data_IF_557371435110
#
_entry.id   IF_557371435110
#
_cell.length_a   1.000
_cell.length_b   1.000
_cell.length_c   1.000
_cell.angle_alpha   90.00
_cell.angle_beta   90.00
_cell.angle_gamma   90.00
#
_symmetry.space_group_name_H-M   'P 1'
#
loop_
_entity.id
_entity.type
_entity.pdbx_description
1 polymer ?
#
# COMPACT_ATOMS: atom_id res chain seq x y z
N UNK A 1 9.65 28.95 3.33
CA UNK A 1 10.31 28.79 4.64
C UNK A 1 11.25 27.62 4.12
N UNK A 2 12.49 28.02 4.82
CA UNK A 2 13.22 27.26 4.73
C UNK A 2 13.61 26.53 6.05
N UNK A 3 12.70 25.63 6.20
CA UNK A 3 12.28 24.22 6.84
C UNK A 3 13.23 23.31 5.71
N UNK A 4 13.78 22.45 6.32
CA UNK A 4 14.41 21.21 5.39
C UNK A 4 13.35 20.26 5.32
N UNK A 5 12.17 20.08 5.99
CA UNK A 5 10.78 19.33 5.58
C UNK A 5 10.77 19.84 4.05
N UNK A 6 10.20 21.31 4.34
CA UNK A 6 9.81 22.32 2.97
C UNK A 6 10.57 22.00 1.87
N UNK A 7 12.24 21.81 2.39
CA UNK A 7 12.75 21.50 0.84
C UNK A 7 12.71 20.08 0.19
N UNK A 8 12.75 19.15 1.49
CA UNK A 8 12.50 17.47 0.86
C UNK A 8 10.66 17.34 0.08
N UNK A 9 9.66 18.25 0.45
CA UNK A 9 8.73 18.09 -0.03
C UNK A 9 8.50 19.02 -1.47
N UNK A 10 9.53 20.14 -1.50
CA UNK A 10 9.34 20.56 -2.77
C UNK A 10 10.26 20.14 -3.70
N UNK A 11 11.31 19.20 -3.39
CA UNK A 11 11.96 18.39 -4.52
C UNK A 11 11.26 16.67 -4.85
N UNK A 12 10.44 16.62 -3.75
CA UNK A 12 9.56 15.49 -4.43
C UNK A 12 8.17 16.16 -5.24
N UNK A 13 7.90 17.12 -5.57
CA UNK A 13 6.91 17.85 -6.08
C UNK A 13 7.72 18.23 -7.37
N UNK A 14 9.00 18.23 -7.54
CA UNK A 14 9.72 18.47 -8.69
C UNK A 14 9.66 16.79 -9.56
N UNK A 15 10.08 15.95 -9.01
CA UNK A 15 10.12 14.87 -9.23
C UNK A 15 8.88 14.32 -9.81
N UNK A 16 7.72 14.38 -9.43
CA UNK A 16 6.21 14.24 -9.59
C UNK A 16 6.15 15.20 -11.01
N UNK A 17 6.42 16.23 -11.35
CA UNK A 17 6.03 16.85 -12.34
C UNK A 17 7.16 16.42 -13.41
N UNK A 18 8.66 16.66 -13.39
CA UNK A 18 9.59 15.84 -14.08
C UNK A 18 9.25 14.67 -14.93
N UNK A 19 8.64 13.28 -14.50
CA UNK A 19 8.21 12.24 -15.23
C UNK A 19 7.49 12.36 -15.71
N UNK A 20 6.74 13.40 -16.19
CA UNK A 20 5.37 13.63 -17.30
C UNK A 20 4.62 11.99 -17.11
N UNK A 21 3.82 11.59 -18.81
CA UNK A 21 2.95 11.09 -18.61
C UNK A 21 3.58 9.33 -18.54
N UNK A 22 4.63 9.24 -18.70
CA UNK A 22 5.31 7.69 -19.01
C UNK A 22 6.54 7.64 -18.46
N UNK A 23 7.25 8.74 -17.83
CA UNK A 23 8.52 8.49 -16.80
C UNK A 23 9.35 9.23 -17.76
N UNK A 24 10.49 8.85 -16.92
CA UNK A 24 12.31 8.96 -17.81
C UNK A 24 12.92 7.80 -17.76
N UNK A 25 12.20 6.53 -17.25
CA UNK A 25 13.02 5.35 -17.17
C UNK A 25 13.61 4.86 -15.84
N UNK A 26 13.31 4.30 -15.88
CA UNK A 26 13.39 2.95 -14.19
C UNK A 26 15.06 3.22 -14.35
N UNK A 27 15.26 3.48 -12.99
CA UNK A 27 16.62 3.95 -12.43
C UNK A 27 17.14 5.37 -12.83
N UNK A 28 16.14 5.65 -13.67
CA UNK A 28 16.44 7.49 -14.15
C UNK A 28 16.43 8.48 -13.31
N UNK A 29 15.98 8.28 -12.22
CA UNK A 29 15.22 9.05 -11.06
C UNK A 29 16.46 10.35 -11.54
N UNK A 30 16.56 11.58 -11.41
CA UNK A 30 17.33 12.48 -11.36
C UNK A 30 17.38 13.18 -9.69
N UNK A 31 16.16 13.29 -8.72
CA UNK A 31 16.11 14.21 -8.05
C UNK A 31 16.41 12.69 -6.96
N UNK A 32 16.75 11.38 -6.93
CA UNK A 32 17.10 10.37 -6.22
C UNK A 32 18.64 10.42 -6.08
N UNK A 33 19.00 11.11 -6.65
CA UNK A 33 20.49 10.84 -6.84
C UNK A 33 21.29 12.13 -6.43
N UNK A 34 20.05 12.45 -5.43
CA UNK A 34 20.98 13.73 -4.24
C UNK A 34 20.59 15.02 -3.82
N UNK A 35 19.31 15.05 -4.30
CA UNK A 35 18.43 16.03 -3.78
C UNK A 35 17.03 15.81 -2.75
N UNK A 36 16.88 14.58 -2.38
CA UNK A 36 15.85 13.66 -1.40
C UNK A 36 16.67 13.27 -0.70
N UNK A 37 16.36 13.79 0.43
CA UNK A 37 17.81 13.06 1.76
C UNK A 37 17.17 11.47 2.15
N UNK A 38 15.62 11.51 2.04
CA UNK A 38 14.64 10.59 2.64
C UNK A 38 14.18 9.78 1.04
N UNK A 39 14.57 9.63 0.27
CA UNK A 39 13.97 8.98 -1.08
C UNK A 39 13.40 7.67 -1.02
N UNK A 40 14.00 6.62 -0.53
CA UNK A 40 13.59 5.19 -0.29
C UNK A 40 12.90 5.19 0.74
N UNK A 41 11.93 5.83 1.39
CA UNK A 41 11.04 6.33 2.78
C UNK A 41 9.95 6.80 2.39
N UNK A 42 9.52 8.07 2.97
CA UNK A 42 7.88 8.65 2.60
C UNK A 42 8.22 9.00 1.44
N UNK A 43 9.00 9.50 0.81
CA UNK A 43 9.55 10.19 -0.68
C UNK A 43 9.19 8.79 -2.24
N UNK A 44 9.11 7.76 -1.69
CA UNK A 44 9.61 6.54 -2.78
C UNK A 44 8.57 6.63 -3.72
N UNK A 45 7.43 7.40 -3.52
CA UNK A 45 5.84 7.50 -4.58
C UNK A 45 6.20 8.32 -5.19
N UNK A 46 7.02 10.06 -5.13
CA UNK A 46 7.57 10.45 -5.79
C UNK A 46 8.62 10.04 -7.26
N UNK A 47 9.29 9.47 -6.38
CA UNK A 47 10.45 8.73 -7.03
C UNK A 47 9.93 7.64 -8.46
N UNK A 48 8.52 7.33 -7.66
CA UNK A 48 8.28 6.30 -9.13
C UNK A 48 6.93 6.89 -10.14
N UNK A 49 6.95 8.01 -9.87
CA UNK A 49 5.96 9.32 -10.61
C UNK A 49 6.81 9.73 -11.29
N UNK A 50 8.48 10.16 -11.00
CA UNK A 50 9.62 10.46 -11.84
C UNK A 50 10.34 9.94 -12.81
N UNK A 51 10.32 8.21 -12.88
CA UNK A 51 10.26 7.37 -13.48
C UNK A 51 9.56 6.62 -14.43
N UNK A 52 8.34 6.22 -13.73
CA UNK A 52 7.33 5.73 -14.60
C UNK A 52 5.91 6.89 -14.83
N UNK A 53 6.33 7.85 -14.17
CA UNK A 53 5.30 9.18 -15.04
C UNK A 53 3.71 8.38 -14.19
N UNK A 54 2.99 9.79 -14.63
CA UNK A 54 1.94 9.69 -14.20
C UNK A 54 0.89 7.89 -13.67
N UNK A 55 1.42 7.56 -15.35
CA UNK A 55 1.37 5.88 -15.43
C UNK A 55 1.20 5.00 -14.31
N UNK A 56 2.41 5.29 -14.19
CA UNK A 56 3.13 4.03 -12.75
C UNK A 56 2.67 4.25 -11.46
N UNK A 57 2.18 6.04 -11.24
CA UNK A 57 1.31 6.17 -10.52
C UNK A 57 -0.16 6.14 -10.20
N UNK A 58 -0.59 6.06 -10.78
CA UNK A 58 -2.07 5.87 -11.24
C UNK A 58 -2.06 3.92 -10.97
N UNK A 59 -0.89 3.59 -11.85
CA UNK A 59 -0.69 2.06 -11.32
C UNK A 59 -1.04 1.33 -9.94
N UNK A 60 -0.05 2.35 -9.06
CA UNK A 60 0.88 1.68 -7.75
C UNK A 60 -1.04 2.29 -6.58
N UNK A 61 -1.57 3.10 -7.13
CA UNK A 61 -3.01 3.56 -6.19
C UNK A 61 -3.66 2.29 -7.13
N UNK A 62 -4.00 2.04 -8.01
CA UNK A 62 -4.73 0.70 -8.63
C UNK A 62 -4.25 -0.74 -7.85
N UNK A 63 -3.60 -0.90 -7.89
CA UNK A 63 -3.10 -1.86 -7.23
C UNK A 63 -3.43 -2.23 -5.47
N UNK A 64 -2.98 -0.87 -5.12
CA UNK A 64 -3.67 -0.58 -3.41
C UNK A 64 -4.99 -1.34 -3.28
N UNK A 65 -5.67 -0.24 -4.34
CA UNK A 65 -7.11 -0.43 -4.47
C UNK A 65 -7.75 -1.76 -4.83
N UNK A 66 -7.46 -3.04 -5.73
CA UNK A 66 -7.29 -4.22 -5.64
C UNK A 66 -6.95 -4.80 -4.33
N UNK A 67 -5.88 -4.66 -3.72
CA UNK A 67 -5.17 -5.02 -2.26
C UNK A 67 -6.43 -5.20 -1.36
N UNK A 68 -7.12 -3.64 -1.28
CA UNK A 68 -8.00 -3.70 -0.25
C UNK A 68 -9.15 -3.93 -0.71
N UNK A 69 -9.48 -3.83 -2.25
CA UNK A 69 -10.76 -4.88 -2.59
C UNK A 69 -10.50 -6.37 -2.29
N UNK A 70 -9.75 -6.95 -1.88
CA UNK A 70 -9.08 -8.35 -1.68
C UNK A 70 -9.02 -8.70 -0.58
N UNK A 71 -8.71 -7.87 0.43
CA UNK A 71 -8.92 -7.27 2.09
C UNK A 71 -9.94 -7.63 2.05
N UNK A 72 -11.19 -6.52 1.85
CA UNK A 72 -12.28 -6.52 1.96
C UNK A 72 -13.17 -8.19 1.80
N UNK A 73 -13.41 -8.66 0.02
CA UNK A 73 -13.94 -10.11 0.21
C UNK A 73 -13.77 -11.02 1.53
N UNK A 74 -12.07 -10.91 1.92
CA UNK A 74 -12.09 -11.77 2.82
C UNK A 74 -12.85 -11.53 4.63
N UNK A 75 -12.73 -10.29 4.91
CA UNK A 75 -13.46 -9.45 5.78
C UNK A 75 -14.76 -10.01 6.15
N UNK A 76 -15.97 -10.05 4.54
CA UNK A 76 -16.94 -10.61 4.21
C UNK A 76 -17.45 -11.71 4.20
N UNK A 77 -16.20 -12.38 4.21
CA UNK A 77 -16.04 -13.98 4.18
C UNK A 77 -15.90 -14.46 5.33
N UNK A 78 -15.51 -14.24 6.23
CA UNK A 78 -14.74 -14.15 7.40
C UNK A 78 -16.20 -14.87 8.46
N UNK A 79 -15.94 -16.13 8.83
CA UNK A 79 -16.76 -17.19 9.95
C UNK A 79 -17.01 -16.67 11.18
N UNK A 80 -16.46 -15.83 11.50
CA UNK A 80 -16.58 -15.08 12.97
C UNK A 80 -16.22 -13.73 12.87
N UNK A 81 -16.82 -12.65 13.52
CA UNK A 81 -17.16 -11.48 13.60
C UNK A 81 -15.96 -10.96 14.32
N UNK A 82 -14.64 -11.74 15.00
CA UNK A 82 -13.42 -11.58 15.46
C UNK A 82 -12.79 -11.28 14.18
N UNK A 83 -12.41 -12.26 13.47
CA UNK A 83 -11.72 -12.36 12.15
C UNK A 83 -12.21 -11.36 11.17
N UNK A 84 -13.55 -11.26 11.02
CA UNK A 84 -13.84 -9.72 10.51
C UNK A 84 -13.38 -8.66 10.61
N UNK A 85 -13.65 -8.31 12.33
CA UNK A 85 -13.20 -6.75 12.25
C UNK A 85 -11.74 -6.91 12.54
N UNK A 86 -11.01 -7.87 12.69
CA UNK A 86 -9.29 -7.93 12.60
C UNK A 86 -8.82 -7.26 11.42
N UNK A 87 -9.50 -8.35 10.05
CA UNK A 87 -9.34 -7.74 8.46
C UNK A 87 -10.05 -6.31 8.60
N UNK A 88 -10.68 -5.83 8.74
CA UNK A 88 -11.38 -4.52 8.84
C UNK A 88 -10.13 -3.56 9.22
N UNK A 89 -9.19 -3.60 10.82
CA UNK A 89 -8.61 -3.41 11.17
C UNK A 89 -7.26 -3.14 10.52
N UNK A 90 -6.97 -4.09 9.61
CA UNK A 90 -6.02 -4.45 8.71
C UNK A 90 -6.08 -3.48 7.23
N UNK A 91 -7.10 -3.36 7.03
CA UNK A 91 -7.70 -2.83 5.80
C UNK A 91 -7.68 -1.35 6.16
N UNK A 92 -7.58 -0.82 7.12
CA UNK A 92 -8.06 0.64 7.73
C UNK A 92 -6.31 1.02 8.00
N UNK A 93 -5.79 -0.08 8.51
CA UNK A 93 -4.16 0.45 8.76
C UNK A 93 -3.40 0.85 7.30
N UNK A 94 -3.32 -0.09 6.60
CA UNK A 94 -3.19 0.12 5.30
C UNK A 94 -3.13 1.22 4.70
N UNK A 95 -4.74 1.17 4.66
CA UNK A 95 -5.36 2.20 3.55
C UNK A 95 -4.98 3.70 4.01
N UNK A 96 -5.05 3.91 5.36
CA UNK A 96 -4.29 5.42 5.94
C UNK A 96 -3.23 5.36 5.90
N UNK A 97 -1.91 4.72 5.76
CA UNK A 97 -0.85 4.71 5.35
C UNK A 97 -0.51 5.16 3.85
N UNK A 98 -1.48 4.75 2.56
CA UNK A 98 -1.10 4.85 1.39
C UNK A 98 -1.99 6.66 1.28
N UNK A 99 -2.90 6.63 1.81
CA UNK A 99 -3.49 7.79 2.28
C UNK A 99 -2.68 9.23 2.02
N UNK A 100 -2.41 8.96 3.86
CA UNK A 100 -1.45 10.03 4.13
C UNK A 100 -0.11 9.85 3.20
N UNK A 101 0.41 8.83 2.79
CA UNK A 101 1.81 8.78 1.84
C UNK A 101 1.19 9.79 0.62
N UNK A 102 0.12 9.67 0.23
CA UNK A 102 -0.18 10.33 -0.92
C UNK A 102 -0.56 11.71 -0.83
N UNK A 103 -1.05 12.08 0.33
CA UNK A 103 -1.00 13.68 0.80
C UNK A 103 0.18 14.80 1.03
N UNK A 104 1.43 13.78 1.88
CA UNK A 104 2.61 14.17 1.61
C UNK A 104 3.11 14.36 0.57
N UNK A 105 3.30 13.70 -0.37
CA UNK A 105 4.36 13.97 -1.42
C UNK A 105 3.22 14.46 -2.22
N UNK A 106 2.04 15.02 -2.29
CA UNK A 106 1.10 15.89 -3.06
C UNK A 106 1.05 17.42 -2.25
N UNK A 107 2.12 17.69 -1.13
CA UNK A 107 2.02 18.73 -0.24
C UNK A 107 0.71 19.10 0.38
N UNK A 108 0.07 18.06 0.12
CA UNK A 108 -1.17 18.40 0.95
C UNK A 108 -1.38 18.20 2.48
N UNK A 109 -0.39 17.39 2.52
CA UNK A 109 0.02 17.61 4.29
C UNK A 109 1.46 17.58 4.58
N UNK A 110 2.02 18.23 5.83
CA UNK A 110 3.54 18.26 5.86
C UNK A 110 3.97 17.30 6.10
N UNK A 111 5.04 16.83 5.81
CA UNK A 111 5.85 15.74 6.15
C UNK A 111 5.99 14.83 7.29
N UNK A 112 4.92 13.58 7.25
CA UNK A 112 4.76 13.11 8.33
C UNK A 112 5.84 11.72 8.61
N UNK A 113 6.74 11.52 7.71
CA UNK A 113 7.29 10.10 7.84
C UNK A 113 6.84 8.47 7.71
N UNK A 114 5.50 8.83 7.50
CA UNK A 114 4.72 7.21 6.88
C UNK A 114 5.22 6.98 5.91
N UNK A 115 5.74 5.93 6.13
CA UNK A 115 6.22 5.06 4.96
C UNK A 115 4.89 4.55 4.10
N UNK A 116 5.13 4.21 2.68
CA UNK A 116 4.19 3.93 1.54
C UNK A 116 4.02 2.17 1.84
N UNK A 117 3.32 1.41 2.48
CA UNK A 117 2.81 0.17 2.41
C UNK A 117 3.38 -0.91 1.67
N UNK A 118 4.51 -1.94 1.59
CA UNK A 118 5.36 -2.89 1.00
C UNK A 118 6.40 -2.57 -0.17
N UNK A 119 5.87 -1.03 -0.54
CA UNK A 119 6.79 -0.44 -1.23
C UNK A 119 8.04 0.68 -1.10
N UNK A 120 7.84 1.40 0.49
CA UNK A 120 9.09 1.76 0.89
C UNK A 120 9.88 1.32 2.10
N UNK A 121 11.13 1.69 2.08
CA UNK A 121 12.25 1.30 2.77
C UNK A 121 12.05 1.04 4.24
N UNK A 122 11.47 0.09 5.23
CA UNK A 122 11.35 0.52 6.55
C UNK A 122 11.13 -0.71 6.94
N UNK A 123 12.13 -1.33 7.75
CA UNK A 123 12.39 -2.97 8.02
C UNK A 123 11.66 -3.12 9.73
N UNK A 124 11.44 -2.50 10.51
CA UNK A 124 10.28 -2.43 11.20
C UNK A 124 8.70 -2.43 10.61
N UNK A 125 8.79 -1.35 9.79
CA UNK A 125 7.05 -1.00 9.50
C UNK A 125 6.76 -2.69 8.49
N UNK A 126 7.74 -2.63 7.83
CA UNK A 126 7.54 -4.27 6.50
C UNK A 126 7.38 -5.43 7.25
N UNK A 127 8.04 -5.81 8.54
CA UNK A 127 7.50 -6.81 9.31
C UNK A 127 6.32 -6.95 10.41
N UNK A 128 5.94 -5.45 10.48
CA UNK A 128 4.84 -5.42 10.81
C UNK A 128 3.62 -5.54 9.94
N UNK A 129 3.52 -5.06 8.96
CA UNK A 129 2.92 -5.32 7.60
C UNK A 129 2.31 -6.68 7.27
N UNK A 130 3.53 -7.41 7.33
CA UNK A 130 3.88 -9.15 6.80
C UNK A 130 3.64 -9.67 8.02
N UNK A 131 3.29 -9.32 9.12
CA UNK A 131 2.33 -9.94 10.41
C UNK A 131 1.11 -10.10 10.10
N UNK A 132 0.58 -8.62 9.96
CA UNK A 132 -0.65 -7.95 9.38
C UNK A 132 -1.58 -8.71 8.21
N UNK A 133 -0.91 -9.16 7.48
CA UNK A 133 -1.02 -10.14 6.21
C UNK A 133 -1.03 -11.31 6.32
N UNK A 134 -0.16 -12.12 7.18
CA UNK A 134 -0.06 -13.33 8.20
C UNK A 134 -1.32 -13.11 8.75
N UNK A 135 -1.86 -12.68 9.67
CA UNK A 135 -3.37 -13.06 10.00
C UNK A 135 -4.41 -12.95 9.00
N UNK A 136 -4.60 -11.99 8.58
CA UNK A 136 -5.50 -12.00 7.42
C UNK A 136 -5.73 -13.16 6.75
N UNK A 137 -4.34 -13.80 6.08
CA UNK A 137 -4.49 -15.38 5.62
C UNK A 137 -5.06 -16.26 6.66
N UNK A 138 -4.17 -16.31 7.86
CA UNK A 138 -5.15 -17.30 9.05
C UNK A 138 -6.42 -17.18 8.59
N UNK A 139 -7.10 -16.08 8.78
CA UNK A 139 -8.81 -15.68 8.76
C UNK A 139 -8.98 -16.21 7.61
N UNK A 140 -8.39 -15.99 6.64
CA UNK A 140 -9.00 -16.37 4.99
C UNK A 140 -9.01 -18.34 4.81
N UNK A 141 -7.94 -19.14 6.13
CA UNK A 141 -7.77 -20.03 5.69
C UNK A 141 -8.99 -20.80 6.08
N UNK A 142 -9.64 -20.37 6.99
CA UNK A 142 -11.00 -20.88 7.98
C UNK A 142 -11.97 -20.41 6.82
N UNK A 143 -12.43 -19.68 5.88
CA UNK A 143 -13.08 -19.15 5.21
C UNK A 143 -13.38 -20.94 3.73
N UNK A 144 -14.24 -21.59 4.98
CA UNK A 144 -14.39 -23.38 3.76
C UNK A 144 -14.57 -22.98 2.55
N UNK A 145 -13.90 -23.89 1.30
CA UNK A 145 -15.24 -23.64 0.29
C UNK A 145 -15.94 -24.93 0.59
N UNK A 146 -17.13 -24.80 0.20
CA UNK A 146 -18.60 -25.53 0.36
C UNK A 146 -17.89 -26.67 -0.40
N UNK A 147 -18.13 -27.59 0.38
CA UNK A 147 -17.87 -29.13 0.40
C UNK A 147 -19.08 -29.54 -1.00
N UNK A 148 -19.02 -29.50 -1.85
CA UNK A 148 -19.82 -30.39 -3.06
C UNK A 148 -19.69 -31.66 -2.16
N UNK A 149 -20.53 -32.46 -1.91
CA UNK A 149 -20.88 -33.73 -1.76
C UNK A 149 -20.47 -34.12 -0.29
N UNK A 150 -22.03 -33.87 0.31
CA UNK A 150 -22.49 -34.47 1.36
C UNK A 150 -24.09 -34.62 0.65
N UNK A 151 -24.28 -35.57 -0.19
CA UNK A 151 -25.73 -35.84 -0.92
C UNK A 151 -25.08 -37.43 -0.88
N UNK A 152 -25.93 -38.37 -0.17
CA UNK A 152 -25.94 -40.18 -0.29
C UNK A 152 -24.83 -40.75 0.71
N UNK A 153 -26.00 -41.02 2.18
CA UNK A 153 -26.15 -41.97 2.36
C UNK A 153 -27.07 -42.15 3.67
N UNK A 154 -28.42 -42.16 3.08
CA UNK A 154 -29.03 -43.04 4.08
C UNK A 154 -28.52 -44.37 4.10
N UNK A 155 -27.93 -44.81 5.01
CA UNK A 155 -27.68 -46.18 5.28
C UNK A 155 -29.28 -46.29 6.40
N UNK A 156 -30.00 -47.75 6.24
CA UNK A 156 -30.65 -48.05 6.80
C UNK A 156 -32.45 -48.08 7.01
N UNK A 157 -33.50 -48.48 6.60
CA UNK A 157 -33.84 -49.56 6.80
C UNK A 157 -34.22 -50.51 5.93
#
# INVERSE_FOLDING_TARGET
ETSENGYQTMQALYAIGSGGLFGRGLGQSIQKTGYIPETHTDMIFSVICEELGIIGGIGIIVIFGILLWRLRMIAEGAPDRFGSLLVVGVIIHIGFQVVVNLCVVTNLMPNTGVTLPFVSYGGSSLLFLLMEVGFVLAVSRQIRPYKEGSLATPEEV
#
